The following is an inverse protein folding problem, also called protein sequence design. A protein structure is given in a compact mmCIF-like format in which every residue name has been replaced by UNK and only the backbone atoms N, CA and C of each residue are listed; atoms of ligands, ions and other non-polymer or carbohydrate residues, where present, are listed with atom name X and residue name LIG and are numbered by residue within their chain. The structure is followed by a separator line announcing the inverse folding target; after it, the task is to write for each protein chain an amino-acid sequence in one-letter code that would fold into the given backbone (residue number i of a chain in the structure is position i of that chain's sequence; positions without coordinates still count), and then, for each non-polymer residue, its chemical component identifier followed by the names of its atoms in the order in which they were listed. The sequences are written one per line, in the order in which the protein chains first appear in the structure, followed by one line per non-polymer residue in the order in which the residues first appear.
data_IF_446702764131
#
_entry.id   IF_446702764131
#
_cell.length_a   1.000
_cell.length_b   1.000
_cell.length_c   1.000
_cell.angle_alpha   90.00
_cell.angle_beta   90.00
_cell.angle_gamma   90.00
#
_symmetry.space_group_name_H-M   'P 1'
#
loop_
_entity.id
_entity.type
_entity.pdbx_description
1 polymer ?
#
# COMPACT_ATOMS: atom_id res chain seq x y z
N UNK A 1 34.58 16.98 14.30
CA UNK A 1 34.36 15.70 14.28
C UNK A 1 33.56 15.11 15.39
N UNK A 2 32.35 15.14 15.57
CA UNK A 2 31.74 15.00 16.71
C UNK A 2 31.17 13.20 16.69
N UNK A 3 32.04 12.63 17.79
CA UNK A 3 31.97 11.49 18.19
C UNK A 3 30.54 11.08 18.45
N UNK A 4 30.12 10.30 17.23
CA UNK A 4 28.53 9.44 17.66
C UNK A 4 28.70 8.77 19.19
N UNK A 5 27.86 9.64 19.94
CA UNK A 5 27.82 9.08 21.49
C UNK A 5 26.97 7.44 21.06
N UNK A 6 28.28 6.58 21.33
CA UNK A 6 27.65 5.19 21.82
C UNK A 6 27.02 5.20 23.28
N UNK A 7 25.01 4.49 23.06
CA UNK A 7 24.80 4.81 23.92
C UNK A 7 24.56 3.35 24.46
N UNK A 8 24.41 2.04 23.68
CA UNK A 8 24.84 0.31 24.17
C UNK A 8 25.02 -0.31 23.07
N UNK A 9 25.18 -1.62 24.05
CA UNK A 9 25.77 -2.71 22.61
C UNK A 9 24.64 -3.52 23.05
N UNK A 10 24.08 -4.58 21.76
CA UNK A 10 23.58 -5.70 22.47
C UNK A 10 24.16 -6.90 20.84
N UNK A 11 25.06 -7.79 21.39
CA UNK A 11 25.85 -8.77 20.48
C UNK A 11 26.95 -7.59 19.98
N UNK A 12 26.92 -8.17 18.85
CA UNK A 12 28.04 -7.48 18.25
C UNK A 12 27.67 -6.27 17.33
N UNK A 13 26.10 -5.41 17.79
CA UNK A 13 25.99 -3.99 17.19
C UNK A 13 26.15 -3.19 18.35
N UNK A 14 26.31 -2.05 17.65
CA UNK A 14 26.80 -0.97 18.56
C UNK A 14 25.33 0.27 18.55
N UNK A 15 24.56 0.82 19.44
CA UNK A 15 23.54 1.21 19.07
C UNK A 15 23.80 2.78 19.29
N UNK A 16 24.12 3.96 18.34
CA UNK A 16 24.42 5.31 19.10
C UNK A 16 22.92 6.34 18.91
N UNK A 17 23.82 7.28 19.12
CA UNK A 17 23.09 8.69 18.93
C UNK A 17 22.11 8.86 17.86
N UNK A 18 23.10 8.19 16.39
CA UNK A 18 22.64 8.47 15.37
C UNK A 18 21.53 7.69 14.68
N UNK A 19 21.48 6.43 15.07
CA UNK A 19 20.92 5.45 14.77
C UNK A 19 19.08 5.78 15.90
N UNK A 20 19.45 6.50 16.95
CA UNK A 20 18.60 6.91 17.55
C UNK A 20 17.88 8.17 16.80
N UNK A 21 18.23 8.99 16.14
CA UNK A 21 17.95 10.15 15.33
C UNK A 21 17.47 9.94 14.20
N UNK A 22 17.92 9.06 13.33
CA UNK A 22 17.20 8.04 12.28
C UNK A 22 15.70 7.47 12.84
N UNK A 23 15.83 6.81 13.64
CA UNK A 23 14.55 6.31 14.04
C UNK A 23 14.13 7.66 14.27
N UNK A 24 13.88 8.21 14.99
CA UNK A 24 12.62 9.55 15.36
C UNK A 24 12.51 10.16 14.07
N UNK A 25 13.23 10.63 13.11
CA UNK A 25 13.02 11.21 11.89
C UNK A 25 12.41 10.19 10.51
N UNK A 26 12.49 8.95 10.78
CA UNK A 26 11.76 8.29 9.79
C UNK A 26 10.39 7.77 10.33
N UNK A 27 9.91 7.76 11.57
CA UNK A 27 8.97 7.50 12.51
C UNK A 27 8.03 8.89 12.47
N UNK A 28 9.04 10.32 12.55
CA UNK A 28 7.95 11.00 12.46
C UNK A 28 7.49 11.67 11.13
N UNK A 29 8.25 11.04 10.07
CA UNK A 29 8.26 10.90 8.13
C UNK A 29 6.91 10.50 7.87
N UNK A 30 7.00 9.03 8.42
CA UNK A 30 6.16 8.06 8.51
C UNK A 30 4.68 8.23 9.02
N UNK A 31 4.96 8.83 10.21
CA UNK A 31 3.56 9.59 10.52
C UNK A 31 3.01 10.54 10.51
N UNK A 32 3.90 11.37 9.98
CA UNK A 32 2.80 12.58 8.82
C UNK A 32 2.63 12.08 7.65
N UNK A 33 3.15 11.31 7.02
CA UNK A 33 2.76 10.74 5.25
C UNK A 33 1.10 9.53 5.92
N UNK A 34 1.16 9.22 6.73
CA UNK A 34 0.03 8.53 7.11
C UNK A 34 -0.92 9.22 7.50
N UNK A 35 -0.95 10.71 8.72
CA UNK A 35 -1.72 11.29 8.79
C UNK A 35 -2.28 12.10 7.52
N UNK A 36 -1.34 12.87 6.28
CA UNK A 36 -1.95 13.10 5.43
C UNK A 36 -2.89 12.39 4.46
N UNK A 37 -2.55 10.97 4.31
CA UNK A 37 -2.63 10.09 3.32
C UNK A 37 -4.52 9.78 4.24
N UNK A 38 -4.69 9.59 5.58
CA UNK A 38 -5.43 9.12 6.37
C UNK A 38 -6.89 10.22 6.35
N UNK A 39 -6.78 11.07 5.89
CA UNK A 39 -7.31 12.31 5.80
C UNK A 39 -8.72 12.02 5.18
N UNK A 40 -8.43 11.27 3.56
CA UNK A 40 -9.76 11.59 3.00
C UNK A 40 -11.08 10.60 3.72
N UNK A 41 -10.67 9.80 4.83
CA UNK A 41 -11.61 9.64 5.93
C UNK A 41 -12.21 10.43 6.62
N UNK A 42 -12.20 11.56 7.16
CA UNK A 42 -12.71 12.26 7.58
C UNK A 42 -13.86 13.49 6.70
N UNK A 43 -14.07 12.79 5.24
CA UNK A 43 -14.94 12.97 3.98
C UNK A 43 -15.51 11.54 3.95
N UNK A 44 -15.85 10.65 4.39
CA UNK A 44 -16.49 9.41 4.42
C UNK A 44 -15.28 8.22 4.83
N UNK A 45 -15.77 7.02 4.34
CA UNK A 45 -14.64 6.02 4.20
C UNK A 45 -15.13 5.18 3.28
N UNK A 46 -14.81 5.84 1.83
CA UNK A 46 -15.11 5.63 0.42
C UNK A 46 -14.38 5.88 -0.62
N UNK A 47 -14.63 5.15 -1.90
CA UNK A 47 -14.08 5.45 -2.94
C UNK A 47 -14.18 6.37 -3.36
N UNK A 48 -13.39 7.89 -4.10
CA UNK A 48 -14.31 8.76 -4.41
C UNK A 48 -13.83 9.01 -5.52
N UNK A 49 -12.84 8.51 -6.24
CA UNK A 49 -12.58 8.34 -8.07
C UNK A 49 -12.59 7.27 -8.81
N UNK A 50 -12.47 7.35 -10.31
CA UNK A 50 -12.52 6.32 -11.08
C UNK A 50 -11.68 5.66 -10.79
N UNK A 51 -10.29 5.62 -10.95
CA UNK A 51 -9.04 4.56 -10.94
C UNK A 51 -8.65 4.32 -10.00
N UNK A 52 -9.39 4.25 -8.16
CA UNK A 52 -9.51 3.79 -6.80
C UNK A 52 -10.64 2.90 -7.14
N UNK A 53 -11.97 2.65 -7.57
CA UNK A 53 -12.89 2.20 -8.14
C UNK A 53 -12.34 0.95 -9.07
N UNK A 54 -11.89 1.09 -10.15
CA UNK A 54 -11.30 0.25 -10.88
C UNK A 54 -9.88 -0.53 -10.24
N UNK A 55 -9.28 0.07 -9.43
CA UNK A 55 -8.23 -0.99 -8.62
C UNK A 55 -8.61 -2.18 -7.35
N UNK A 56 -10.27 -1.41 -7.25
CA UNK A 56 -10.65 -2.56 -5.91
C UNK A 56 -11.55 -3.62 -6.78
N UNK A 57 -12.32 -3.17 -7.76
CA UNK A 57 -12.48 -3.97 -8.65
C UNK A 57 -12.23 -4.97 -9.56
N UNK A 58 -10.86 -4.35 -9.69
CA UNK A 58 -9.79 -5.33 -10.37
C UNK A 58 -8.73 -6.36 -8.84
N UNK A 59 -8.72 -5.74 -7.53
CA UNK A 59 -8.15 -6.67 -7.05
C UNK A 59 -9.23 -7.90 -6.73
N UNK A 60 -10.46 -7.51 -6.53
CA UNK A 60 -11.65 -7.72 -6.47
C UNK A 60 -12.19 -9.38 -7.27
N UNK A 61 -11.63 -9.10 -8.29
CA UNK A 61 -11.43 -10.04 -9.87
C UNK A 61 -10.56 -11.17 -9.36
N UNK A 62 -9.48 -10.89 -8.63
CA UNK A 62 -8.22 -11.75 -8.54
C UNK A 62 -8.84 -12.30 -7.13
N UNK A 63 -9.20 -11.95 -6.69
CA UNK A 63 -9.39 -12.34 -4.68
C UNK A 63 -10.71 -13.56 -5.53
N UNK A 64 -11.68 -13.47 -6.08
CA UNK A 64 -12.57 -14.44 -6.86
C UNK A 64 -12.43 -15.51 -7.72
N UNK A 65 -11.22 -15.24 -9.02
CA UNK A 65 -11.30 -15.90 -9.86
C UNK A 65 -10.17 -16.32 -9.76
N UNK A 66 -9.26 -15.76 -9.04
CA UNK A 66 -7.59 -15.98 -9.13
C UNK A 66 -6.86 -14.87 -9.85
N UNK A 67 -5.01 -15.29 -9.63
CA UNK A 67 -4.35 -14.14 -10.94
C UNK A 67 -4.34 -15.13 -12.09
N UNK A 68 -4.71 -16.38 -12.36
CA UNK A 68 -4.44 -16.92 -13.78
C UNK A 68 -5.80 -16.08 -14.64
N UNK A 69 -6.98 -16.13 -14.33
CA UNK A 69 -8.06 -15.94 -15.05
C UNK A 69 -8.41 -14.23 -14.70
N UNK A 70 -7.74 -13.65 -14.33
CA UNK A 70 -7.21 -12.20 -14.55
C UNK A 70 -5.99 -11.67 -15.76
N UNK A 71 -5.29 -12.42 -16.05
CA UNK A 71 -4.65 -12.38 -17.37
C UNK A 71 -5.53 -12.29 -18.69
N UNK A 72 -6.61 -13.57 -18.26
CA UNK A 72 -7.83 -13.50 -19.87
C UNK A 72 -8.73 -12.58 -19.63
N UNK A 73 -8.82 -11.75 -18.59
CA UNK A 73 -10.09 -10.62 -18.23
C UNK A 73 -10.14 -9.42 -19.27
N UNK A 74 -10.98 -9.84 -20.07
CA UNK A 74 -11.66 -8.53 -20.71
C UNK A 74 -12.71 -8.04 -20.23
N UNK A 75 -12.69 -6.48 -19.79
CA UNK A 75 -13.80 -5.78 -18.73
C UNK A 75 -14.68 -4.95 -20.24
N UNK A 76 -15.84 -5.70 -20.08
CA UNK A 76 -16.65 -4.89 -20.92
C UNK A 76 -17.35 -3.35 -20.48
N UNK A 77 -17.23 -3.27 -19.32
CA UNK A 77 -17.72 -2.09 -18.16
C UNK A 77 -17.07 -0.80 -18.12
N UNK A 78 -15.46 -1.10 -18.61
CA UNK A 78 -14.53 -0.27 -18.62
C UNK A 78 -14.42 0.24 -20.17
N UNK A 79 -14.21 1.33 -20.94
CA UNK A 79 -13.92 1.54 -21.89
C UNK A 79 -15.14 1.58 -23.05
N UNK A 80 -16.28 1.50 -22.05
CA UNK A 80 -17.30 1.26 -23.58
C UNK A 80 -17.56 2.28 -24.67
N UNK A 81 -17.44 1.29 -25.96
CA UNK A 81 -18.54 0.02 -26.22
C UNK A 81 -17.60 -0.77 -26.38
N UNK A 82 -15.97 -0.75 -26.30
CA UNK A 82 -15.11 -2.01 -26.91
C UNK A 82 -14.96 -2.52 -25.92
N UNK A 83 -14.65 -2.04 -24.14
CA UNK A 83 -14.26 -2.86 -23.24
C UNK A 83 -12.32 -3.17 -23.21
N UNK A 84 -12.26 -3.73 -22.14
CA UNK A 84 -10.79 -3.68 -22.37
C UNK A 84 -9.72 -4.74 -21.71
N UNK A 85 -8.65 -5.22 -22.46
CA UNK A 85 -8.15 -6.00 -21.98
C UNK A 85 -7.30 -5.92 -20.53
N UNK A 86 -7.51 -6.31 -19.41
CA UNK A 86 -7.10 -5.37 -18.17
C UNK A 86 -6.02 -5.71 -17.68
N UNK A 87 -5.63 -6.91 -18.13
CA UNK A 87 -3.61 -7.22 -17.51
C UNK A 87 -2.77 -6.27 -18.78
N UNK A 88 -3.29 -5.93 -20.15
CA UNK A 88 -2.47 -5.36 -21.34
C UNK A 88 -2.42 -3.62 -20.62
N UNK A 89 -3.89 -2.81 -19.95
CA UNK A 89 -3.85 -1.78 -20.12
C UNK A 89 -3.85 -1.56 -18.32
N UNK A 90 -3.24 -1.97 -17.54
CA UNK A 90 -3.58 -1.64 -16.01
C UNK A 90 -2.65 -1.97 -15.67
N UNK A 91 -2.08 -1.83 -13.90
CA UNK A 91 -1.32 -2.07 -12.80
C UNK A 91 -1.48 -3.31 -12.05
N UNK A 92 -1.04 -4.53 -13.27
CA UNK A 92 -1.43 -5.53 -12.64
C UNK A 92 -0.31 -6.15 -11.08
N UNK A 93 0.55 -5.62 -10.98
CA UNK A 93 1.07 -5.64 -9.64
C UNK A 93 0.74 -5.39 -8.61
N UNK A 94 -0.04 -3.54 -8.76
CA UNK A 94 -0.92 -3.20 -7.73
C UNK A 94 -2.11 -3.64 -6.97
N UNK A 95 -3.33 -4.38 -8.37
CA UNK A 95 -3.80 -5.31 -7.36
C UNK A 95 -3.84 -6.71 -7.57
N UNK A 96 -2.35 -7.44 -7.81
CA UNK A 96 -2.00 -8.52 -7.63
C UNK A 96 -1.27 -8.77 -5.78
N UNK A 97 -0.83 -7.88 -5.76
CA UNK A 97 0.21 -7.07 -4.31
C UNK A 97 -0.94 -6.99 -3.42
N UNK A 98 -2.48 -6.16 -3.79
CA UNK A 98 -3.18 -6.25 -2.73
C UNK A 98 -4.08 -7.63 -2.94
N UNK A 99 -4.22 -8.21 -3.78
CA UNK A 99 -5.27 -9.34 -3.67
C UNK A 99 -4.73 -10.80 -2.41
N UNK A 100 -3.09 -10.57 -2.74
CA UNK A 100 -2.60 -11.52 -2.03
C UNK A 100 -2.20 -10.67 -0.98
N UNK A 101 -2.18 -9.76 -0.20
CA UNK A 101 -1.75 -9.68 0.98
C UNK A 101 -3.12 -8.69 1.71
N UNK A 102 -4.12 -9.16 1.30
CA UNK A 102 -5.53 -9.12 1.66
C UNK A 102 -6.37 -10.15 2.85
N UNK A 103 -5.95 -11.91 2.04
CA UNK A 103 -6.29 -12.79 3.45
C UNK A 103 -5.25 -12.51 4.61
N UNK A 104 -3.64 -12.20 4.00
CA UNK A 104 -2.62 -11.92 5.33
C UNK A 104 -2.93 -11.02 6.62
N UNK A 105 -3.77 -10.11 5.96
CA UNK A 105 -3.41 -8.46 6.70
C UNK A 105 -5.09 -7.91 6.83
N UNK A 106 -5.89 -8.50 5.86
CA UNK A 106 -7.33 -8.06 6.14
C UNK A 106 -7.99 -8.12 7.35
N UNK A 107 -7.43 -8.87 8.19
CA UNK A 107 -7.97 -8.91 9.59
C UNK A 107 -9.14 -9.33 9.71
N UNK A 108 -10.05 -9.83 8.69
CA UNK A 108 -11.46 -9.80 8.56
C UNK A 108 -12.58 -8.66 8.31
N UNK A 109 -11.51 -7.81 8.21
CA UNK A 109 -12.32 -6.52 6.94
C UNK A 109 -13.00 -6.66 5.95
N UNK A 110 -13.73 -6.10 5.01
CA UNK A 110 -14.43 -6.19 3.70
C UNK A 110 -12.97 -6.24 2.97
N UNK A 111 -12.95 -6.13 1.75
CA UNK A 111 -11.97 -6.21 1.01
C UNK A 111 -12.30 -4.23 0.32
N UNK A 112 -13.08 -3.82 0.24
CA UNK A 112 -13.85 -2.67 0.01
C UNK A 112 -12.61 -1.70 0.87
N UNK A 113 -12.81 -2.06 2.32
CA UNK A 113 -12.61 -1.17 3.04
C UNK A 113 -10.69 -1.38 3.19
N UNK A 114 -10.78 -2.78 2.97
CA UNK A 114 -8.98 -3.03 2.74
C UNK A 114 -8.23 -2.52 1.34
N UNK A 115 -9.22 -1.76 0.40
CA UNK A 115 -8.59 -1.56 -0.68
C UNK A 115 -8.38 -0.12 -0.54
N UNK A 116 -8.95 0.78 0.98
CA UNK A 116 -9.21 2.36 0.83
C UNK A 116 -7.75 2.31 1.82
N UNK A 117 -8.01 1.55 2.95
CA UNK A 117 -6.41 1.69 3.76
C UNK A 117 -5.23 0.96 3.12
N UNK A 118 -5.38 0.35 2.21
CA UNK A 118 -3.71 -0.57 1.34
C UNK A 118 -3.18 0.60 0.68
N UNK A 119 -3.41 1.93 0.26
CA UNK A 119 -2.51 2.78 -0.49
C UNK A 119 -2.00 3.87 0.58
N UNK A 120 -2.99 3.85 1.91
CA UNK A 120 -2.71 4.71 2.61
C UNK A 120 -1.01 3.86 3.64
N UNK A 121 -1.68 2.90 3.74
CA UNK A 121 -0.49 1.73 4.65
C UNK A 121 0.99 2.22 3.44
N UNK A 122 0.81 1.35 2.64
CA UNK A 122 2.06 1.19 1.50
C UNK A 122 2.56 2.39 1.49
N UNK A 123 2.05 3.48 1.00
CA UNK A 123 2.42 4.68 0.57
C UNK A 123 3.02 5.42 1.95
N UNK A 124 2.55 5.12 3.24
CA UNK A 124 3.20 5.55 4.56
C UNK A 124 4.63 4.76 4.59
N UNK A 125 4.81 3.38 4.30
CA UNK A 125 5.57 2.65 4.52
C UNK A 125 6.74 2.73 3.64
N UNK A 126 6.55 3.10 1.86
CA UNK A 126 7.41 4.05 1.27
C UNK A 126 8.53 4.90 1.68
N UNK A 127 8.57 5.94 2.70
CA UNK A 127 9.25 6.67 2.80
C UNK A 127 10.22 5.99 3.72
N UNK A 128 10.01 4.67 4.57
CA UNK A 128 11.06 3.95 4.99
C UNK A 128 11.96 2.95 4.22
N UNK A 129 11.33 2.37 2.87
CA UNK A 129 11.74 1.96 1.89
C UNK A 129 13.09 2.88 1.07
N UNK A 130 12.48 3.87 0.55
CA UNK A 130 13.80 5.33 0.61
C UNK A 130 14.84 5.12 0.77
N UNK A 131 14.79 5.41 2.37
CA UNK A 131 15.68 5.93 3.15
C UNK A 131 16.80 4.48 3.13
N UNK A 132 16.55 2.57 2.86
CA UNK A 132 17.03 2.20 3.23
C UNK A 132 17.91 1.77 1.98
#
# INVERSE_FOLDING_TARGET
MSKNLKLFTVGNFEFRLQHLLIIGILSLAFSISMLIRSQGADYGFELNEFDPFFNYRATEFIVNNGLVEYFNWHDDRSWYPYGRNVSETSQVMLHATAATLYPIFGMGADLYDFTIMFPVVFGSLSVIVIFA
#
